data_IF_013747928934
#
_entry.id   IF_013747928934
#
_cell.length_a   1.000
_cell.length_b   1.000
_cell.length_c   1.000
_cell.angle_alpha   90.00
_cell.angle_beta   90.00
_cell.angle_gamma   90.00
#
_symmetry.space_group_name_H-M   'P 1'
#
loop_
_entity.id
_entity.type
_entity.pdbx_description
1 polymer ?
#
# COMPACT_ATOMS: atom_id res chain seq x y z
N UNK A 1 65.69 21.48 -35.08
CA UNK A 1 65.63 20.81 -34.19
C UNK A 1 63.96 20.84 -33.84
N UNK A 2 63.34 19.93 -33.12
CA UNK A 2 61.78 19.71 -33.32
C UNK A 2 61.11 19.05 -32.06
N UNK A 3 60.61 20.56 -31.23
CA UNK A 3 60.34 20.65 -30.09
C UNK A 3 57.94 20.04 -30.20
N UNK A 4 58.32 18.27 -30.29
CA UNK A 4 56.64 17.80 -30.10
C UNK A 4 56.06 18.26 -28.56
N UNK A 5 55.34 19.38 -28.68
CA UNK A 5 54.55 19.32 -27.65
C UNK A 5 52.90 18.23 -27.48
N UNK A 6 53.20 17.44 -26.47
CA UNK A 6 51.52 16.36 -26.54
C UNK A 6 51.03 17.07 -25.86
N UNK A 7 49.43 17.16 -26.23
CA UNK A 7 48.44 17.09 -26.04
C UNK A 7 47.43 16.04 -25.36
N UNK A 8 47.67 16.73 -23.75
CA UNK A 8 46.84 14.97 -22.62
C UNK A 8 45.74 15.75 -23.01
N UNK A 9 44.67 14.44 -23.27
CA UNK A 9 43.53 14.35 -23.42
C UNK A 9 43.18 13.75 -22.11
N UNK A 10 42.29 14.60 -21.55
CA UNK A 10 41.88 14.51 -20.13
C UNK A 10 40.46 13.88 -20.63
N UNK A 11 40.76 12.42 -20.73
CA UNK A 11 39.31 11.35 -20.57
C UNK A 11 38.11 11.75 -19.16
N UNK A 12 37.10 12.34 -19.41
CA UNK A 12 36.52 12.12 -18.19
C UNK A 12 35.46 10.67 -17.81
N UNK A 13 35.70 9.95 -16.94
CA UNK A 13 35.13 8.91 -17.36
C UNK A 13 33.75 8.74 -16.43
N UNK A 14 32.86 9.09 -17.80
CA UNK A 14 31.45 9.20 -16.71
C UNK A 14 31.14 7.93 -16.43
N UNK A 15 30.87 7.57 -15.15
CA UNK A 15 30.68 6.37 -14.17
C UNK A 15 29.20 6.76 -14.16
N UNK A 16 28.61 6.01 -15.56
CA UNK A 16 27.30 5.81 -15.43
C UNK A 16 26.80 4.40 -14.33
N UNK A 17 26.13 5.45 -13.24
CA UNK A 17 25.41 4.07 -12.59
C UNK A 17 24.30 3.46 -12.78
N UNK A 18 24.73 2.34 -13.63
CA UNK A 18 24.01 1.57 -13.81
C UNK A 18 22.94 0.87 -12.50
N UNK A 19 21.47 1.46 -12.54
CA UNK A 19 20.58 1.20 -11.58
C UNK A 19 20.80 -0.08 -11.73
N UNK A 20 20.69 -0.98 -11.22
CA UNK A 20 20.78 -2.73 -11.16
C UNK A 20 19.27 -2.41 -11.03
N UNK A 21 18.43 -2.73 -11.65
CA UNK A 21 17.00 -3.16 -12.14
C UNK A 21 17.21 -4.54 -12.26
N UNK A 22 17.36 -5.30 -10.55
CA UNK A 22 16.73 -6.79 -10.95
C UNK A 22 15.09 -6.43 -11.28
N UNK A 23 14.60 -6.63 -12.43
CA UNK A 23 13.82 -7.22 -13.06
C UNK A 23 13.57 -8.52 -12.35
N UNK A 24 12.37 -8.25 -11.17
CA UNK A 24 12.04 -9.78 -11.25
C UNK A 24 11.14 -10.29 -11.71
N UNK A 25 11.01 -10.93 -13.00
CA UNK A 25 10.24 -11.32 -13.96
C UNK A 25 9.08 -12.03 -13.53
N UNK A 26 8.60 -11.31 -12.28
CA UNK A 26 7.26 -11.94 -11.79
C UNK A 26 6.33 -11.20 -12.49
N UNK A 27 4.93 -11.11 -12.55
CA UNK A 27 3.76 -10.77 -13.03
C UNK A 27 3.34 -9.99 -12.45
N UNK A 28 2.68 -8.74 -12.82
CA UNK A 28 2.55 -7.59 -11.56
C UNK A 28 0.69 -8.43 -10.70
N UNK A 29 0.75 -8.04 -9.88
CA UNK A 29 -0.74 -8.78 -9.24
C UNK A 29 -1.54 -8.08 -9.18
N UNK A 30 -2.64 -8.14 -10.08
CA UNK A 30 -3.93 -7.47 -10.53
C UNK A 30 -4.94 -7.46 -9.52
N UNK A 31 -6.17 -6.59 -9.21
CA UNK A 31 -7.15 -6.47 -8.92
C UNK A 31 -8.50 -5.26 -9.05
N UNK A 32 -9.70 -5.75 -9.09
CA UNK A 32 -10.52 -5.08 -9.52
C UNK A 32 -11.72 -5.07 -8.24
N UNK A 33 -12.53 -3.83 -8.87
CA UNK A 33 -14.09 -4.01 -8.04
C UNK A 33 -15.09 -5.00 -8.11
N UNK A 34 -16.23 -5.64 -7.51
CA UNK A 34 -16.84 -6.12 -7.98
C UNK A 34 -17.54 -6.60 -9.22
N UNK A 35 -17.87 -5.53 -9.55
CA UNK A 35 -18.32 -5.22 -11.26
C UNK A 35 -17.55 -5.00 -12.10
N UNK A 36 -16.17 -5.17 -11.91
CA UNK A 36 -14.84 -4.62 -12.44
C UNK A 36 -14.71 -3.49 -13.08
N UNK A 37 -15.42 -2.82 -13.31
CA UNK A 37 -15.59 -1.10 -13.33
C UNK A 37 -14.11 -0.58 -13.29
N UNK A 38 -13.50 -0.72 -11.64
CA UNK A 38 -12.56 -0.17 -11.40
C UNK A 38 -11.13 -1.26 -11.54
N UNK A 39 -10.44 -0.92 -12.29
CA UNK A 39 -9.29 -2.19 -12.14
C UNK A 39 -7.92 -1.63 -12.54
N UNK A 40 -6.91 -2.48 -11.30
CA UNK A 40 -5.09 -1.76 -11.17
C UNK A 40 -4.60 -2.95 -11.23
N UNK A 41 -3.30 -2.37 -11.08
CA UNK A 41 -2.34 -3.78 -10.92
C UNK A 41 -1.18 -3.17 -9.86
N UNK A 42 -0.34 -4.00 -9.13
CA UNK A 42 0.83 -3.57 -8.36
C UNK A 42 2.18 -4.89 -8.73
N UNK A 43 2.91 -3.54 -9.17
CA UNK A 43 4.46 -4.59 -9.39
C UNK A 43 4.98 -5.38 -8.17
N UNK A 44 4.79 -5.00 -7.05
CA UNK A 44 5.52 -5.45 -5.70
C UNK A 44 4.18 -5.15 -4.62
N UNK A 45 4.15 -6.35 -3.80
CA UNK A 45 3.28 -6.13 -2.36
C UNK A 45 4.62 -5.89 -1.81
N UNK A 46 4.60 -4.65 -0.94
CA UNK A 46 5.72 -4.73 -0.01
C UNK A 46 5.33 -5.00 1.77
N UNK A 47 4.13 -4.63 1.92
CA UNK A 47 3.67 -4.51 3.28
C UNK A 47 3.89 -3.13 3.89
N UNK A 48 3.53 -3.19 5.48
CA UNK A 48 2.62 -4.14 6.29
C UNK A 48 1.77 -4.98 5.86
N UNK A 49 1.11 -6.14 5.66
CA UNK A 49 -0.30 -6.65 5.56
C UNK A 49 -0.80 -6.91 6.64
N UNK A 50 -1.75 -5.64 7.33
CA UNK A 50 -2.69 -5.84 8.20
C UNK A 50 -3.73 -5.93 8.34
N UNK A 51 -4.07 -6.70 9.58
CA UNK A 51 -5.91 -6.49 10.00
C UNK A 51 -6.30 -5.77 10.68
N UNK A 52 -6.91 -5.16 10.41
CA UNK A 52 -7.47 -3.65 11.02
C UNK A 52 -8.75 -3.87 11.70
N UNK A 53 -8.60 -3.40 12.91
CA UNK A 53 -10.07 -3.79 13.70
C UNK A 53 -10.28 -2.63 13.78
N UNK A 54 -9.92 -1.63 13.84
CA UNK A 54 -11.11 -0.67 14.41
C UNK A 54 -12.50 -0.35 13.53
N UNK A 55 -13.37 0.57 14.55
CA UNK A 55 -14.65 0.85 14.32
C UNK A 55 -15.02 1.42 13.08
N UNK A 56 -13.78 2.09 12.40
CA UNK A 56 -13.81 3.07 10.79
C UNK A 56 -13.82 1.59 10.23
N UNK A 57 -12.73 1.06 10.06
CA UNK A 57 -12.50 -0.17 9.04
C UNK A 57 -13.27 -1.49 9.05
N UNK A 58 -14.10 -1.34 10.42
CA UNK A 58 -14.96 -2.68 10.56
C UNK A 58 -16.43 -2.12 9.38
N UNK A 59 -16.39 -0.70 9.85
CA UNK A 59 -17.62 -0.10 9.20
C UNK A 59 -17.66 0.08 7.70
N UNK A 60 -16.50 0.56 7.39
CA UNK A 60 -16.37 0.61 5.83
C UNK A 60 -16.49 -0.28 5.38
N UNK A 61 -15.93 -1.51 5.91
CA UNK A 61 -16.02 -3.14 4.66
C UNK A 61 -17.20 -4.11 5.20
N UNK A 62 -17.75 -3.36 6.30
CA UNK A 62 -19.17 -4.20 6.93
C UNK A 62 -18.44 -6.62 7.32
N UNK A 63 -16.90 -6.14 7.78
CA UNK A 63 -16.87 -7.02 8.14
C UNK A 63 -16.14 -6.99 9.45
N UNK A 64 -15.46 -8.06 10.30
CA UNK A 64 -14.64 -8.08 11.44
C UNK A 64 -13.56 -7.40 11.02
N UNK A 65 -12.99 -6.68 10.83
CA UNK A 65 -11.50 -6.44 9.98
C UNK A 65 -11.55 -6.18 8.49
N UNK A 66 -10.29 -4.82 8.39
CA UNK A 66 -10.17 -4.69 6.79
C UNK A 66 -8.90 -5.41 7.09
N UNK A 67 -8.36 -6.24 6.03
CA UNK A 67 -6.97 -6.44 5.41
C UNK A 67 -6.69 -5.87 4.26
N UNK A 68 -5.53 -4.89 5.23
CA UNK A 68 -4.50 -3.52 4.23
C UNK A 68 -3.63 -3.94 4.24
N UNK A 69 -3.23 -3.98 2.47
CA UNK A 69 -1.88 -4.28 2.07
C UNK A 69 -1.00 -2.77 1.68
N UNK A 70 0.16 -3.00 2.39
CA UNK A 70 1.34 -1.94 2.44
C UNK A 70 1.77 -2.29 0.23
N UNK A 71 1.19 -0.95 -0.32
CA UNK A 71 2.43 -0.47 -1.41
C UNK A 71 2.69 0.51 -1.56
N UNK A 72 3.74 0.78 -2.28
CA UNK A 72 4.25 1.81 -2.80
C UNK A 72 3.67 2.50 -3.98
N UNK A 73 3.17 3.75 -3.85
CA UNK A 73 2.89 4.73 -4.84
C UNK A 73 3.18 4.42 -6.20
N UNK A 74 4.32 4.18 -6.85
CA UNK A 74 5.57 4.02 -7.70
C UNK A 74 5.25 2.42 -8.15
N UNK A 75 4.71 2.07 -7.01
CA UNK A 75 4.37 -0.05 -7.73
C UNK A 75 2.89 0.36 -7.93
N UNK A 76 2.18 1.04 -8.42
CA UNK A 76 0.93 1.23 -8.42
C UNK A 76 0.31 1.87 -9.82
N UNK A 77 -0.35 0.77 -10.54
CA UNK A 77 -1.11 1.74 -11.55
C UNK A 77 -3.03 1.30 -11.55
N UNK A 78 -3.54 2.46 -11.26
CA UNK A 78 -4.93 2.28 -12.08
C UNK A 78 -4.89 2.25 -13.66
N UNK A 79 -5.86 0.84 -13.89
CA UNK A 79 -5.84 0.28 -14.99
C UNK A 79 -7.29 1.38 -15.74
N UNK A 80 -8.32 1.12 -15.42
CA UNK A 80 -9.50 1.63 -15.19
C UNK A 80 -10.44 1.99 -14.27
N UNK A 81 -11.09 2.95 -14.49
CA UNK A 81 -12.62 3.47 -14.06
C UNK A 81 -12.03 4.12 -13.10
N UNK A 82 -11.26 5.34 -13.14
CA UNK A 82 -10.84 6.56 -12.32
C UNK A 82 -12.27 7.49 -12.21
N UNK A 83 -13.04 7.70 -13.11
CA UNK A 83 -13.97 8.26 -12.60
C UNK A 83 -15.28 7.56 -11.72
N UNK A 84 -15.23 6.30 -11.93
CA UNK A 84 -15.95 5.45 -10.75
C UNK A 84 -15.26 5.58 -9.38
N UNK A 85 -14.16 6.36 -9.12
CA UNK A 85 -13.67 5.99 -7.71
C UNK A 85 -14.45 7.35 -7.02
N UNK A 86 -15.33 7.05 -6.00
CA UNK A 86 -15.66 7.63 -5.13
C UNK A 86 -14.88 7.80 -3.39
N UNK A 87 -14.94 8.91 -3.09
CA UNK A 87 -14.34 9.26 -1.65
C UNK A 87 -15.57 9.38 -0.59
N UNK A 88 -15.42 9.39 0.51
CA UNK A 88 -15.84 9.72 1.79
C UNK A 88 -14.59 10.01 2.66
N UNK A 89 -14.78 11.06 3.02
CA UNK A 89 -13.83 12.04 4.47
C UNK A 89 -14.61 11.84 5.36
N UNK A 90 -14.12 11.30 6.65
CA UNK A 90 -14.94 11.33 7.82
C UNK A 90 -14.33 12.33 8.69
N UNK A 91 -14.96 13.12 9.37
CA UNK A 91 -14.36 13.81 10.41
C UNK A 91 -13.16 13.56 11.01
N UNK A 92 -12.24 14.67 11.19
CA UNK A 92 -11.04 14.25 12.31
C UNK A 92 -11.82 13.80 13.53
N UNK A 93 -11.19 12.59 14.03
CA UNK A 93 -10.97 12.71 15.63
C UNK A 93 -10.68 13.49 16.85
N UNK A 94 -9.43 12.65 17.14
CA UNK A 94 -8.25 13.26 17.66
C UNK A 94 -7.37 13.60 17.56
N UNK A 95 -7.02 12.91 16.00
CA UNK A 95 -5.52 13.45 15.32
C UNK A 95 -5.60 13.26 13.85
N UNK A 96 -5.53 14.08 12.94
CA UNK A 96 -5.07 14.04 12.46
C UNK A 96 -4.31 13.43 11.35
N UNK A 97 -4.30 12.75 9.99
CA UNK A 97 -5.56 13.42 8.87
C UNK A 97 -6.76 12.70 9.19
N UNK A 98 -7.90 12.80 8.53
CA UNK A 98 -9.34 12.31 8.88
C UNK A 98 -9.00 10.84 7.96
N UNK A 99 -10.22 10.14 8.63
CA UNK A 99 -10.40 8.60 7.99
C UNK A 99 -10.74 8.84 6.44
N UNK A 100 -10.38 8.32 5.11
CA UNK A 100 -10.44 8.30 4.08
C UNK A 100 -11.16 6.97 3.95
N UNK A 101 -12.14 6.49 2.98
CA UNK A 101 -12.66 5.67 2.49
C UNK A 101 -13.12 6.15 0.93
N UNK A 102 -12.08 5.00 -0.07
CA UNK A 102 -12.63 5.43 -1.30
C UNK A 102 -13.12 3.93 -1.85
N UNK A 103 -14.66 3.78 -2.90
CA UNK A 103 -15.39 2.91 -3.29
C UNK A 103 -15.45 2.78 -4.78
N UNK A 104 -15.85 1.90 -5.00
CA UNK A 104 -16.51 2.02 -6.87
C UNK A 104 -17.99 2.57 -6.69
N UNK A 105 -18.12 3.82 -7.20
CA UNK A 105 -19.54 4.18 -7.11
C UNK A 105 -20.81 3.46 -7.65
N UNK A 106 -20.64 2.54 -8.44
CA UNK A 106 -21.52 1.47 -9.27
C UNK A 106 -21.74 0.14 -8.27
N UNK A 107 -20.76 -0.27 -7.82
CA UNK A 107 -20.76 -1.71 -7.56
C UNK A 107 -20.57 -1.40 -5.28
N UNK A 108 -20.16 -0.07 -4.97
CA UNK A 108 -19.58 -0.23 -3.56
C UNK A 108 -18.59 -0.85 -3.32
N UNK A 109 -17.57 -1.61 -3.77
CA UNK A 109 -16.51 -2.06 -3.86
C UNK A 109 -15.17 -0.92 -3.16
N UNK A 110 -15.03 -1.30 -1.93
CA UNK A 110 -13.84 -0.85 -1.48
C UNK A 110 -12.91 -0.70 -2.91
N UNK A 111 -12.05 0.15 -3.15
CA UNK A 111 -10.91 0.56 -3.91
C UNK A 111 -9.38 1.13 -3.78
N UNK A 112 -8.14 1.01 -4.19
CA UNK A 112 -7.35 1.53 -3.75
C UNK A 112 -7.49 3.12 -4.41
N UNK A 113 -6.91 4.42 -3.78
CA UNK A 113 -6.78 5.25 -4.18
C UNK A 113 -6.07 6.18 -3.41
N UNK A 114 -4.32 6.02 -3.78
CA UNK A 114 -3.34 6.74 -3.48
C UNK A 114 -3.66 8.23 -2.79
N UNK A 115 -3.11 8.65 -1.77
CA UNK A 115 -3.37 10.12 -1.54
C UNK A 115 -2.27 10.90 -2.09
N UNK A 116 -2.94 12.27 -2.49
CA UNK A 116 -1.70 12.75 -3.21
C UNK A 116 -0.55 13.23 -2.58
N UNK A 117 0.93 12.75 -3.09
CA UNK A 117 1.79 13.09 -2.75
C UNK A 117 2.47 11.76 -1.60
N UNK A 118 1.38 10.87 -1.15
CA UNK A 118 1.66 9.92 -0.47
C UNK A 118 2.74 8.93 -1.33
N UNK A 119 4.14 8.29 -0.91
CA UNK A 119 5.07 7.55 -1.36
C UNK A 119 5.00 6.17 -1.09
N UNK A 120 4.00 5.71 -0.23
CA UNK A 120 2.86 4.83 0.46
C UNK A 120 1.84 4.79 0.69
N UNK A 121 0.76 3.18 0.44
CA UNK A 121 -1.04 3.41 0.85
C UNK A 121 -1.10 2.56 0.66
N UNK A 122 -1.93 1.72 1.66
CA UNK A 122 -3.06 0.60 1.70
C UNK A 122 -3.76 0.23 0.58
N UNK A 123 -3.87 -0.71 -0.14
CA UNK A 123 -4.72 -1.79 -0.73
C UNK A 123 -5.77 -2.36 -0.16
N UNK A 124 -6.94 -2.93 -0.22
CA UNK A 124 -7.90 -3.56 0.66
C UNK A 124 -7.86 -4.51 -0.19
N UNK A 125 -7.23 -5.83 0.36
CA UNK A 125 -6.16 -6.74 0.06
C UNK A 125 -7.54 -7.86 -0.90
N UNK A 126 -8.48 -7.56 -0.33
CA UNK A 126 -9.69 -8.10 -0.67
C UNK A 126 -10.43 -7.69 -1.89
N UNK A 127 -9.98 -7.05 -2.35
CA UNK A 127 -9.52 -6.25 -4.13
C UNK A 127 -8.82 -6.95 -4.99
N UNK A 128 -7.84 -7.54 -4.39
CA UNK A 128 -6.40 -8.67 -5.63
C UNK A 128 -7.68 -9.91 -6.22
N UNK A 129 -6.91 -9.82 -7.43
CA UNK A 129 -7.87 -11.16 -8.10
C UNK A 129 -6.63 -12.09 -7.96
N UNK A 130 -5.42 -12.05 -7.76
CA UNK A 130 -4.63 -12.95 -7.59
C UNK A 130 -3.81 -12.84 -6.18
N UNK A 131 -2.95 -13.92 -5.94
CA UNK A 131 -2.11 -14.36 -4.78
C UNK A 131 -1.06 -13.04 -4.95
N UNK A 132 -1.21 -12.21 -3.81
CA UNK A 132 -0.10 -11.26 -3.02
C UNK A 132 0.94 -11.50 -2.83
N UNK A 133 1.45 -13.02 -2.67
CA UNK A 133 2.08 -13.79 -2.60
C UNK A 133 3.29 -13.50 -1.04
N UNK A 134 2.10 -12.41 -0.30
CA UNK A 134 2.94 -12.13 1.28
C UNK A 134 1.31 -12.70 1.72
N UNK A 135 1.65 -12.50 2.89
CA UNK A 135 0.57 -13.23 4.18
C UNK A 135 0.33 -12.05 5.48
N UNK A 136 -0.52 -11.75 5.82
CA UNK A 136 -1.00 -10.51 7.48
C UNK A 136 0.11 -11.13 8.15
N UNK A 137 0.67 -9.93 8.92
CA UNK A 137 1.72 -10.18 9.90
C UNK A 137 1.20 -9.80 11.08
N UNK A 138 0.16 -9.17 11.46
CA UNK A 138 -0.41 -8.58 12.71
C UNK A 138 -1.81 -8.63 12.16
N UNK A 139 -2.56 -8.52 13.72
CA UNK A 139 -3.74 -7.86 13.90
C UNK A 139 -3.33 -6.14 14.30
N UNK A 140 -4.09 -5.50 14.13
CA UNK A 140 -3.74 -4.09 14.58
C UNK A 140 -5.20 -3.31 14.81
N UNK A 141 -5.36 -2.42 16.81
CA UNK A 141 -6.45 -1.97 16.79
C UNK A 141 -7.32 -3.30 17.35
N UNK A 142 -7.05 -4.09 18.34
CA UNK A 142 -7.76 -5.11 18.61
C UNK A 142 -8.35 -4.87 19.65
N UNK A 143 -8.53 -3.93 20.68
CA UNK A 143 -9.10 -3.33 21.58
C UNK A 143 -10.46 -2.96 21.16
N UNK A 144 -10.75 -2.90 19.42
CA UNK A 144 -11.60 -2.58 18.82
C UNK A 144 -12.53 -3.37 18.56
N UNK A 145 -11.84 -4.69 18.69
CA UNK A 145 -12.22 -5.89 17.71
C UNK A 145 -13.94 -6.41 18.15
N UNK A 146 -14.35 -6.69 17.29
CA UNK A 146 -15.80 -6.92 17.66
C UNK A 146 -16.26 -8.34 18.62
N UNK A 147 -17.17 -8.16 19.43
CA UNK A 147 -16.85 -9.36 20.89
C UNK A 147 -17.29 -10.62 20.28
N UNK A 148 -18.08 -10.70 19.12
CA UNK A 148 -18.70 -12.00 18.26
C UNK A 148 -17.39 -12.95 17.42
N UNK A 149 -16.38 -11.74 16.81
CA UNK A 149 -14.80 -12.15 16.00
C UNK A 149 -13.94 -12.39 17.12
N UNK A 150 -13.33 -13.95 17.18
CA UNK A 150 -12.45 -14.69 17.74
C UNK A 150 -10.99 -14.55 16.74
N UNK A 151 -10.07 -14.19 16.99
CA UNK A 151 -8.88 -14.45 16.57
C UNK A 151 -8.50 -15.60 16.70
N UNK A 152 -7.89 -16.41 16.16
CA UNK A 152 -7.79 -17.85 15.82
C UNK A 152 -5.83 -18.17 15.76
N UNK A 153 -5.92 -17.36 14.80
CA UNK A 153 -4.26 -17.33 14.74
C UNK A 153 -3.49 -17.37 15.51
N UNK A 154 -2.00 -17.40 15.31
CA UNK A 154 -1.19 -17.12 16.47
C UNK A 154 -0.04 -15.22 15.86
N UNK A 155 -0.78 -14.46 14.87
CA UNK A 155 0.09 -13.40 14.47
C UNK A 155 -0.20 -12.51 15.58
N UNK A 156 1.20 -11.60 15.99
CA UNK A 156 0.65 -10.03 17.01
C UNK A 156 -0.33 -9.45 16.93
N UNK A 157 -0.82 -9.36 18.03
CA UNK A 157 -2.25 -8.63 17.88
C UNK A 157 -1.82 -7.33 19.04
N UNK A 158 -1.74 -6.32 18.15
CA UNK A 158 -1.58 -4.37 18.44
C UNK A 158 -2.51 -4.27 18.88
N UNK A 159 -2.55 -3.29 20.54
CA UNK A 159 -3.84 -2.30 20.68
C UNK A 159 -3.17 -1.10 19.83
N UNK A 160 -3.65 -0.02 19.51
CA UNK A 160 -3.86 1.63 19.37
C UNK A 160 -2.18 1.73 20.09
N UNK A 161 -1.57 1.16 21.30
CA UNK A 161 -0.59 2.02 21.71
C UNK A 161 0.55 1.17 21.39
N UNK A 162 0.61 -0.46 21.16
CA UNK A 162 1.52 -0.85 20.81
C UNK A 162 2.26 -0.93 19.41
N UNK A 163 0.75 -0.14 18.44
CA UNK A 163 1.02 -0.01 17.34
C UNK A 163 2.01 1.29 16.92
N UNK A 164 1.83 2.35 17.80
CA UNK A 164 1.98 4.07 17.85
C UNK A 164 3.83 3.15 17.93
N UNK A 165 4.35 2.77 18.83
CA UNK A 165 5.19 1.91 19.25
C UNK A 165 6.16 1.77 18.43
N UNK A 166 5.76 0.78 18.22
CA UNK A 166 5.67 0.14 16.69
C UNK A 166 6.22 0.67 15.71
N UNK A 167 5.43 1.69 15.16
CA UNK A 167 5.59 2.77 13.98
C UNK A 167 6.69 3.84 14.51
N UNK A 168 6.67 4.21 15.26
CA UNK A 168 7.97 4.96 15.90
C UNK A 168 8.95 4.31 15.75
N UNK A 169 9.40 3.36 16.30
CA UNK A 169 10.73 2.77 16.18
C UNK A 169 11.36 2.34 14.72
N UNK A 170 10.19 2.13 13.95
CA UNK A 170 10.75 2.05 12.19
C UNK A 170 11.28 3.47 11.40
N UNK A 171 11.10 4.57 12.39
CA UNK A 171 11.47 5.75 11.78
C UNK A 171 12.75 6.27 12.33
N UNK A 172 13.45 5.61 13.11
CA UNK A 172 14.62 5.82 13.53
C UNK A 172 15.52 4.62 13.20
#
# INVERSE_FOLDING_TARGET
>A
MVGARRASANAQAVVRRERNETMTDEKPIRGSCLCGGVSFEIARAVGPFELCHCTRCRKASGSAFVAGLGVRTEDFRLLAGAELIHRYEAPVRETPPPYRASFCSRCGSPVPDPPAGASWFEVPAGTLDQDPRVRPDRHIFVECKSPWCAISDALPQLDQRALLELRRRRRE
#
